data_IF_298858182188
#
_entry.id   IF_298858182188
#
_cell.length_a   1.000
_cell.length_b   1.000
_cell.length_c   1.000
_cell.angle_alpha   90.00
_cell.angle_beta   90.00
_cell.angle_gamma   90.00
#
_symmetry.space_group_name_H-M   'P 1'
#
loop_
_entity.id
_entity.type
_entity.pdbx_description
1 polymer ?
#
# COMPACT_ATOMS: atom_id res chain seq x y z
N UNK A 1 1.29 4.21 -15.24
CA UNK A 1 0.98 4.40 -13.70
C UNK A 1 1.67 5.38 -13.79
N UNK A 2 3.11 5.65 -13.45
CA UNK A 2 3.91 6.39 -12.87
C UNK A 2 3.43 8.19 -13.65
N UNK A 3 3.43 7.97 -15.06
CA UNK A 3 3.28 9.37 -16.17
C UNK A 3 2.50 9.72 -15.67
N UNK A 4 0.82 8.76 -15.38
CA UNK A 4 -0.32 9.07 -15.20
C UNK A 4 -0.86 9.75 -13.89
N UNK A 5 0.27 9.75 -12.93
CA UNK A 5 0.58 10.61 -11.67
C UNK A 5 0.96 11.68 -11.74
N UNK A 6 2.21 11.71 -12.51
CA UNK A 6 3.13 12.63 -12.70
C UNK A 6 1.89 13.68 -13.69
N UNK A 7 1.04 13.33 -14.96
CA UNK A 7 0.30 14.32 -15.54
C UNK A 7 -0.70 15.08 -14.88
N UNK A 8 -1.67 13.68 -13.59
CA UNK A 8 -2.96 14.01 -12.77
C UNK A 8 -2.46 15.01 -12.21
N UNK A 9 -0.98 15.31 -11.60
CA UNK A 9 -0.69 16.19 -10.43
C UNK A 9 -0.60 17.31 -11.65
N UNK A 10 0.27 17.66 -12.79
CA UNK A 10 0.24 18.97 -13.55
C UNK A 10 -0.79 19.23 -13.77
N UNK A 11 -1.70 18.56 -14.33
CA UNK A 11 -3.65 18.74 -15.24
C UNK A 11 -4.20 19.30 -13.64
N UNK A 12 -4.21 18.89 -12.04
CA UNK A 12 -4.80 19.45 -10.92
C UNK A 12 -3.96 20.81 -10.65
N UNK A 13 -3.26 20.87 -10.31
CA UNK A 13 -1.86 22.03 -9.93
C UNK A 13 -1.52 23.06 -10.54
N UNK A 14 -1.43 22.69 -12.56
CA UNK A 14 -0.96 23.58 -13.20
C UNK A 14 0.65 23.43 -13.28
N UNK A 15 1.60 22.71 -12.48
CA UNK A 15 2.73 22.31 -12.45
C UNK A 15 3.13 21.13 -12.56
N UNK A 16 4.55 20.71 -13.29
CA UNK A 16 5.01 19.39 -13.17
C UNK A 16 5.40 18.84 -12.07
N UNK A 17 5.61 17.84 -11.77
CA UNK A 17 6.09 16.97 -10.40
C UNK A 17 7.48 17.52 -10.33
N UNK A 18 8.14 17.59 -9.50
CA UNK A 18 9.74 17.56 -8.92
C UNK A 18 9.97 16.45 -8.44
N UNK A 19 9.29 15.75 -7.93
CA UNK A 19 9.66 14.20 -7.92
C UNK A 19 8.31 13.45 -8.00
N UNK A 20 8.46 12.21 -8.79
CA UNK A 20 7.55 10.94 -7.85
C UNK A 20 8.20 9.49 -7.77
N UNK A 21 7.33 9.13 -6.60
CA UNK A 21 8.01 8.17 -5.97
C UNK A 21 7.15 6.75 -6.03
N UNK A 22 7.06 5.45 -6.26
CA UNK A 22 6.54 4.43 -5.68
C UNK A 22 6.76 3.81 -4.67
N UNK A 23 5.43 3.23 -3.82
CA UNK A 23 5.97 2.07 -2.81
C UNK A 23 5.21 0.69 -3.33
N UNK A 24 5.59 -0.01 -3.04
CA UNK A 24 5.11 -1.64 -3.20
C UNK A 24 3.72 -1.93 -2.16
N UNK A 25 2.59 -2.12 -2.86
CA UNK A 25 2.16 -2.68 -1.37
C UNK A 25 2.70 -4.23 -0.50
N UNK A 26 2.29 -4.06 0.56
CA UNK A 26 3.00 -5.12 1.57
C UNK A 26 2.01 -6.05 2.13
N UNK A 27 2.15 -6.91 2.97
CA UNK A 27 0.84 -8.42 3.16
C UNK A 27 1.71 -9.03 4.39
N UNK A 28 1.33 -9.50 5.30
CA UNK A 28 1.53 -10.21 6.53
C UNK A 28 1.42 -12.14 5.91
N UNK A 29 2.81 -12.46 6.12
CA UNK A 29 2.80 -14.21 5.56
C UNK A 29 2.15 -15.07 6.92
N UNK A 30 2.00 -15.77 6.56
CA UNK A 30 0.92 -17.10 7.39
C UNK A 30 2.11 -17.58 8.89
N UNK A 31 3.72 -17.10 8.59
CA UNK A 31 4.72 -16.93 9.94
C UNK A 31 4.35 -15.43 10.43
N UNK A 32 4.32 -15.57 11.77
CA UNK A 32 4.39 -14.53 13.03
C UNK A 32 5.40 -13.15 12.11
N UNK A 33 5.13 -12.36 12.36
CA UNK A 33 6.09 -11.34 11.89
C UNK A 33 6.81 -11.08 10.75
N UNK A 34 6.44 -11.85 9.66
CA UNK A 34 7.38 -12.18 8.57
C UNK A 34 6.00 -11.27 7.69
N UNK A 35 7.00 -10.12 6.72
CA UNK A 35 5.81 -9.33 5.55
C UNK A 35 6.58 -9.54 4.64
N UNK A 36 5.78 -9.47 3.49
CA UNK A 36 6.66 -9.17 1.89
C UNK A 36 5.77 -8.04 1.75
N UNK A 37 6.61 -7.37 0.34
CA UNK A 37 6.21 -6.61 -0.83
C UNK A 37 5.43 -7.07 -1.92
N UNK A 38 4.72 -6.68 -2.70
CA UNK A 38 3.77 -6.86 -3.70
C UNK A 38 4.08 -6.13 -5.03
N UNK A 39 3.84 -6.75 -6.05
CA UNK A 39 4.75 -6.06 -7.30
C UNK A 39 3.34 -5.01 -7.75
N UNK A 40 2.68 -4.34 -6.95
CA UNK A 40 1.74 -3.61 -7.10
C UNK A 40 2.26 -2.39 -6.65
N UNK A 41 2.03 -0.97 -7.67
CA UNK A 41 2.83 -0.08 -6.36
C UNK A 41 1.48 0.74 -5.96
N UNK A 42 1.91 2.44 -5.26
CA UNK A 42 0.83 2.62 -5.15
C UNK A 42 2.18 3.94 -5.08
N UNK A 43 1.56 5.37 -6.48
CA UNK A 43 2.80 6.55 -6.26
C UNK A 43 2.13 7.76 -5.75
N UNK A 44 3.34 8.48 -5.38
CA UNK A 44 3.19 9.70 -5.24
C UNK A 44 3.70 10.67 -6.11
N UNK A 45 3.24 11.89 -6.61
CA UNK A 45 3.95 13.01 -7.06
C UNK A 45 3.68 13.98 -6.47
N UNK A 46 5.31 14.57 -6.09
CA UNK A 46 5.19 16.10 -5.48
C UNK A 46 5.68 16.93 -6.05
N UNK A 47 5.25 18.62 -6.06
CA UNK A 47 6.03 19.53 -6.60
C UNK A 47 5.94 20.92 -4.93
N UNK A 48 7.28 21.56 -4.68
CA UNK A 48 7.35 21.85 -3.76
C UNK A 48 6.38 23.52 -4.02
N UNK A 49 6.04 24.45 -2.60
CA UNK A 49 5.42 25.31 -2.96
C UNK A 49 5.99 26.20 -1.83
N UNK A 50 5.65 27.59 -1.95
CA UNK A 50 6.14 28.44 -1.26
C UNK A 50 5.17 29.46 -0.05
N UNK A 51 3.66 29.11 -0.14
CA UNK A 51 2.85 30.20 0.14
C UNK A 51 2.18 29.24 1.37
N UNK A 52 2.87 28.30 1.91
CA UNK A 52 2.43 27.54 2.97
C UNK A 52 1.16 26.71 3.07
N UNK A 53 0.81 26.35 1.25
CA UNK A 53 -0.24 25.81 1.10
C UNK A 53 -0.06 24.33 0.92
N UNK A 54 -1.01 23.17 1.54
CA UNK A 54 -0.62 21.85 0.90
C UNK A 54 -1.94 21.37 0.11
N UNK A 55 -1.54 21.18 -1.39
CA UNK A 55 -2.72 21.17 -2.40
C UNK A 55 -2.99 19.41 -2.01
N UNK A 56 -4.11 18.52 -2.31
CA UNK A 56 -4.13 16.90 -2.77
C UNK A 56 -5.26 16.73 -3.54
N UNK A 57 -4.86 15.93 -4.27
CA UNK A 57 -5.77 15.67 -5.60
C UNK A 57 -5.55 14.04 -5.35
N UNK A 58 -6.28 13.26 -5.99
CA UNK A 58 -6.22 11.64 -6.32
C UNK A 58 -7.42 11.36 -7.38
N UNK A 59 -6.84 10.59 -8.14
CA UNK A 59 -8.30 9.62 -9.05
C UNK A 59 -8.80 9.07 -8.81
N UNK A 60 -8.66 8.56 -7.41
CA UNK A 60 -9.78 7.60 -6.73
C UNK A 60 -11.06 8.98 -6.10
N UNK A 61 -10.50 10.02 -5.92
CA UNK A 61 -11.62 10.92 -5.56
C UNK A 61 -11.56 12.34 -6.45
N UNK A 62 -11.89 12.63 -7.82
CA UNK A 62 -11.52 12.91 -8.55
C UNK A 62 -12.60 14.42 -8.87
N UNK A 63 -13.77 14.34 -8.03
CA UNK A 63 -14.12 15.64 -7.66
C UNK A 63 -13.43 16.19 -6.09
N UNK A 64 -12.91 15.46 -5.79
CA UNK A 64 -12.59 16.31 -3.99
C UNK A 64 -11.08 16.93 -3.94
N UNK A 65 -10.83 18.01 -4.81
CA UNK A 65 -9.32 18.91 -4.77
C UNK A 65 -10.04 18.98 -3.08
N UNK A 66 -8.58 19.07 -2.75
CA UNK A 66 -8.35 19.59 -1.04
C UNK A 66 -6.93 20.83 -0.71
N UNK A 67 -7.47 21.54 -0.61
CA UNK A 67 -6.31 23.18 -0.34
C UNK A 67 -6.15 23.37 0.84
N UNK A 68 -5.39 23.18 2.10
CA UNK A 68 -5.57 23.78 3.36
C UNK A 68 -4.46 23.90 3.48
N UNK A 69 -4.18 25.66 4.51
CA UNK A 69 -3.09 25.99 4.89
C UNK A 69 -2.26 24.94 6.06
N UNK A 70 -0.93 24.84 5.62
CA UNK A 70 -0.22 23.45 6.54
C UNK A 70 0.43 24.40 7.92
N UNK A 71 0.06 25.84 8.29
CA UNK A 71 -0.11 25.74 9.75
C UNK A 71 -1.08 25.35 10.95
N UNK A 72 -2.27 24.98 10.14
CA UNK A 72 -2.99 24.70 11.14
C UNK A 72 -2.60 23.73 11.81
N UNK A 73 -3.79 23.55 13.32
CA UNK A 73 -3.10 23.00 14.15
C UNK A 73 -3.95 21.14 13.68
N UNK A 74 -4.95 21.33 13.19
CA UNK A 74 -5.52 20.01 12.83
C UNK A 74 -5.87 20.38 11.01
N UNK A 75 -6.67 19.12 10.16
CA UNK A 75 -7.09 19.67 9.33
C UNK A 75 -8.69 20.38 9.48
N UNK A 76 -9.34 21.25 8.59
CA UNK A 76 -10.49 22.05 8.88
C UNK A 76 -11.70 20.92 8.62
N UNK A 77 -12.39 21.19 9.54
CA UNK A 77 -13.63 20.36 9.25
C UNK A 77 -14.59 20.27 8.38
N UNK A 78 -13.80 20.65 7.17
CA UNK A 78 -15.17 20.61 5.62
C UNK A 78 -13.64 19.95 4.69
N UNK A 79 -12.28 19.03 5.48
CA UNK A 79 -11.29 18.55 5.02
C UNK A 79 -11.92 16.99 4.79
N UNK A 80 -12.14 16.59 3.30
CA UNK A 80 -12.48 15.08 2.98
C UNK A 80 -11.49 13.91 3.70
N UNK A 81 -12.31 13.10 3.89
CA UNK A 81 -12.26 11.78 4.77
C UNK A 81 -10.46 11.17 4.63
N UNK A 82 -10.68 10.93 2.89
CA UNK A 82 -9.59 11.04 2.52
C UNK A 82 -8.13 11.84 2.68
N UNK A 83 -8.56 12.72 2.67
CA UNK A 83 -7.43 13.75 2.66
C UNK A 83 -6.85 13.71 4.00
N UNK A 84 -7.46 13.78 5.02
CA UNK A 84 -7.10 14.01 6.62
C UNK A 84 -5.91 13.04 6.92
N UNK A 85 -5.57 12.09 6.41
CA UNK A 85 -4.13 11.34 6.58
C UNK A 85 -3.40 12.04 5.84
N UNK A 86 -3.68 11.80 4.78
CA UNK A 86 -2.14 12.52 4.19
C UNK A 86 -1.85 13.95 4.70
N UNK A 87 -2.78 14.95 5.13
CA UNK A 87 -2.32 16.25 5.81
C UNK A 87 -1.92 16.26 7.02
N UNK A 88 -2.33 14.67 7.63
CA UNK A 88 -1.54 14.65 8.99
C UNK A 88 -0.25 14.66 8.66
N UNK A 89 0.25 13.23 7.53
CA UNK A 89 1.51 13.15 7.57
C UNK A 89 2.34 14.22 6.77
N UNK A 90 2.18 15.37 6.22
CA UNK A 90 2.90 16.31 5.87
C UNK A 90 2.82 17.29 6.56
N UNK A 91 2.01 17.60 8.00
CA UNK A 91 2.24 18.36 9.28
C UNK A 91 3.67 18.02 9.43
N UNK A 92 3.43 16.67 10.01
CA UNK A 92 4.96 15.55 10.50
C UNK A 92 6.07 16.16 9.72
N UNK A 93 6.13 15.73 8.18
CA UNK A 93 7.21 15.82 7.53
C UNK A 93 7.28 17.34 7.46
N UNK A 94 6.55 18.33 7.58
CA UNK A 94 7.10 20.03 7.82
C UNK A 94 8.04 19.85 8.78
N UNK A 95 7.01 19.81 9.82
CA UNK A 95 7.80 19.71 11.08
C UNK A 95 9.10 19.54 11.42
N UNK A 96 9.60 18.26 10.64
CA UNK A 96 10.58 17.15 10.31
C UNK A 96 11.75 18.40 9.27
N UNK A 97 11.21 19.17 8.38
CA UNK A 97 11.92 20.14 7.67
C UNK A 97 11.83 19.98 6.68
N UNK A 98 10.69 18.92 5.83
CA UNK A 98 10.29 19.01 4.88
C UNK A 98 8.66 19.47 4.48
N UNK A 99 9.08 20.16 3.38
CA UNK A 99 7.85 21.04 3.01
C UNK A 99 7.12 22.02 3.66
N UNK A 100 7.94 22.99 4.04
CA UNK A 100 7.91 23.75 5.53
C UNK A 100 6.91 25.08 4.73
N UNK A 101 7.28 25.16 3.30
CA UNK A 101 6.70 26.08 2.50
C UNK A 101 5.48 25.16 1.78
N UNK A 102 4.59 24.49 1.94
CA UNK A 102 3.63 23.75 1.29
C UNK A 102 4.00 22.73 0.06
N UNK A 103 3.25 21.80 -0.54
CA UNK A 103 3.08 20.59 -1.10
C UNK A 103 2.00 21.07 -1.91
N UNK A 104 2.22 20.79 -3.22
CA UNK A 104 1.05 20.16 -4.23
C UNK A 104 1.20 18.79 -4.79
N UNK A 105 0.52 17.91 -4.01
CA UNK A 105 0.49 15.98 -3.71
C UNK A 105 -0.74 15.54 -4.91
N UNK A 106 0.02 14.60 -5.57
CA UNK A 106 -1.02 13.50 -6.23
C UNK A 106 -0.79 12.10 -5.77
N UNK A 107 -1.52 11.23 -5.39
CA UNK A 107 -1.60 9.72 -4.43
C UNK A 107 -2.49 9.29 -5.20
N UNK A 108 -2.34 7.87 -6.12
CA UNK A 108 -2.80 7.43 -6.53
C UNK A 108 -2.29 5.79 -6.58
N UNK A 109 -3.00 4.81 -6.06
CA UNK A 109 -3.01 3.50 -6.05
C UNK A 109 -3.23 2.81 -7.37
N UNK A 110 -2.75 1.63 -7.47
CA UNK A 110 -3.05 0.19 -8.97
C UNK A 110 -3.99 -0.50 -8.14
N UNK A 111 -4.53 -0.53 -7.06
CA UNK A 111 -5.12 -1.55 -6.30
C UNK A 111 -6.16 -0.77 -5.35
N UNK A 112 -7.55 -1.17 -5.89
CA UNK A 112 -8.57 -0.48 -4.51
C UNK A 112 -8.41 -1.42 -3.26
N UNK A 113 -9.06 -0.71 -2.17
CA UNK A 113 -9.60 -1.23 -1.02
C UNK A 113 -10.12 -2.65 -1.30
N UNK A 114 -11.07 -2.34 -2.49
CA UNK A 114 -11.83 -4.63 -2.26
C UNK A 114 -10.79 -5.31 -2.90
N UNK A 115 -9.58 -4.76 -3.38
CA UNK A 115 -8.75 -5.77 -3.65
C UNK A 115 -8.34 -6.96 -2.37
N UNK A 116 -8.24 -5.73 -1.09
CA UNK A 116 -8.28 -6.76 0.45
C UNK A 116 -6.93 -6.91 1.08
N UNK A 117 -6.05 -5.53 0.07
CA UNK A 117 -4.57 -5.27 0.79
C UNK A 117 -4.61 -3.99 1.40
N UNK A 118 -3.57 -3.45 2.72
CA UNK A 118 -3.47 -2.50 3.32
C UNK A 118 -3.48 -1.12 2.29
N UNK A 119 -4.15 -0.20 1.83
CA UNK A 119 -3.82 0.88 1.06
C UNK A 119 -2.80 2.03 1.52
N UNK A 120 -3.09 2.37 3.13
CA UNK A 120 -2.59 3.22 3.55
C UNK A 120 -0.84 3.24 3.51
N UNK A 121 -0.68 2.26 4.10
CA UNK A 121 0.45 1.97 4.63
C UNK A 121 1.50 2.62 2.91
N UNK A 122 1.21 2.09 1.71
CA UNK A 122 1.89 2.45 0.38
C UNK A 122 1.95 3.63 0.26
N UNK A 123 0.87 4.17 0.42
CA UNK A 123 0.25 5.39 -0.04
C UNK A 123 0.89 6.60 1.33
N UNK A 124 1.26 6.19 2.30
CA UNK A 124 2.39 7.10 3.55
C UNK A 124 3.67 6.98 2.87
N UNK A 125 4.19 5.68 2.39
CA UNK A 125 5.83 5.66 2.30
C UNK A 125 6.03 6.15 0.77
N UNK A 126 5.01 6.11 0.03
CA UNK A 126 5.16 7.24 -1.69
C UNK A 126 4.85 8.24 -1.09
N UNK A 127 4.09 9.08 -0.36
CA UNK A 127 3.85 10.11 0.01
C UNK A 127 5.10 10.84 0.84
N UNK A 128 5.77 10.44 1.76
CA UNK A 128 6.68 10.41 2.56
C UNK A 128 8.16 10.75 1.70
N UNK A 129 8.59 9.80 0.85
CA UNK A 129 9.81 9.63 0.22
C UNK A 129 9.51 10.71 -0.79
N UNK A 130 8.38 11.03 -1.62
CA UNK A 130 7.99 11.96 -2.67
C UNK A 130 8.38 13.42 -2.16
N UNK A 131 7.67 14.03 -1.25
CA UNK A 131 7.90 14.89 -0.30
C UNK A 131 9.33 15.54 0.12
N UNK A 132 10.15 14.17 0.66
CA UNK A 132 11.32 14.13 1.13
C UNK A 132 12.09 14.71 -0.17
N UNK A 133 12.04 13.57 -0.81
CA UNK A 133 13.13 14.00 -2.16
C UNK A 133 13.42 15.62 -2.64
N UNK A 134 11.93 15.71 -2.62
CA UNK A 134 11.42 17.18 -3.50
C UNK A 134 12.93 18.73 -2.44
N UNK A 135 12.84 18.13 -0.88
CA UNK A 135 13.34 18.79 -0.27
C UNK A 135 14.49 18.38 0.04
N UNK A 136 15.47 17.63 -0.42
CA UNK A 136 16.24 16.99 -0.50
C UNK A 136 17.48 17.21 -1.58
N UNK A 137 18.72 17.63 -1.51
CA UNK A 137 19.66 17.95 -2.53
C UNK A 137 19.61 17.20 -3.69
N UNK A 138 20.17 17.64 -4.76
CA UNK A 138 19.72 17.23 -5.89
C UNK A 138 21.08 15.97 -5.89
N UNK A 139 20.95 14.56 -6.40
CA UNK A 139 21.17 13.13 -6.57
C UNK A 139 21.85 12.81 -5.05
N UNK A 140 20.91 13.44 -3.74
CA UNK A 140 20.97 12.86 -2.28
C UNK A 140 19.51 12.00 -2.36
N UNK A 141 19.49 10.27 -1.74
CA UNK A 141 18.10 9.71 -1.84
C UNK A 141 17.90 10.06 -0.11
N UNK A 142 16.41 10.05 0.03
CA UNK A 142 15.57 10.47 1.31
C UNK A 142 16.51 9.29 2.06
N UNK A 143 16.60 9.80 3.28
CA UNK A 143 17.14 8.34 4.47
C UNK A 143 15.25 7.92 4.91
N UNK A 144 15.53 6.53 4.40
CA UNK A 144 14.38 5.95 4.72
C UNK A 144 14.36 5.31 5.92
N UNK A 145 15.24 5.22 6.79
CA UNK A 145 15.14 5.17 8.17
C UNK A 145 14.61 5.72 9.27
N UNK A 146 15.01 7.54 8.93
CA UNK A 146 14.58 8.65 9.40
C UNK A 146 13.16 9.12 8.95
N UNK A 147 12.41 8.68 7.81
CA UNK A 147 11.44 8.39 7.20
C UNK A 147 10.07 7.38 7.78
N UNK A 148 10.71 6.19 7.74
CA UNK A 148 10.39 5.20 8.90
C UNK A 148 9.99 5.55 10.22
N UNK A 149 10.74 6.07 10.81
CA UNK A 149 10.51 6.38 12.39
C UNK A 149 9.63 8.01 12.24
N UNK A 150 9.49 8.40 11.25
CA UNK A 150 8.84 9.57 11.55
C UNK A 150 7.19 9.19 11.13
N UNK A 151 6.92 8.22 10.46
CA UNK A 151 5.87 7.64 9.40
C UNK A 151 5.06 6.88 11.15
N UNK A 152 6.18 6.26 11.85
CA UNK A 152 5.24 5.79 12.88
C UNK A 152 5.35 6.63 13.86
N UNK A 153 5.92 7.60 14.52
CA UNK A 153 5.45 8.52 15.58
C UNK A 153 3.92 9.58 14.58
N UNK A 154 4.18 9.73 13.35
CA UNK A 154 2.74 10.60 13.06
C UNK A 154 1.93 9.82 12.57
N UNK A 155 1.86 7.98 12.60
CA UNK A 155 0.51 7.51 11.83
C UNK A 155 0.60 6.39 12.77
N UNK A 156 0.47 6.76 14.48
CA UNK A 156 0.21 5.25 15.32
C UNK A 156 -0.52 4.31 14.79
N UNK A 157 -1.65 4.40 13.80
CA UNK A 157 -2.53 3.36 13.90
C UNK A 157 -2.47 2.32 12.94
N UNK A 158 -1.22 2.98 12.10
CA UNK A 158 -1.00 2.41 10.52
C UNK A 158 -0.03 0.90 10.97
N UNK A 159 0.35 -0.30 10.09
CA UNK A 159 1.53 -1.54 10.13
C UNK A 159 2.36 -0.98 10.14
N UNK A 160 3.43 -0.76 11.15
CA UNK A 160 4.70 -0.70 11.26
C UNK A 160 5.11 -1.10 10.09
N UNK A 161 5.22 -2.82 10.44
CA UNK A 161 5.70 -3.75 9.36
C UNK A 161 5.48 -3.62 7.90
N UNK A 162 4.49 -3.18 7.84
CA UNK A 162 3.89 -3.21 6.21
C UNK A 162 4.34 -2.33 5.47
N UNK A 163 4.48 -0.94 6.56
CA UNK A 163 5.53 0.52 6.10
C UNK A 163 7.10 -0.32 5.89
N UNK A 164 7.67 -1.26 7.06
CA UNK A 164 9.00 -1.46 6.53
C UNK A 164 8.98 -2.23 5.24
N UNK A 165 7.73 -2.88 5.41
CA UNK A 165 8.30 -3.62 3.85
C UNK A 165 8.63 -2.48 2.73
N UNK A 166 7.39 -1.93 2.79
CA UNK A 166 7.45 -0.59 1.57
C UNK A 166 8.32 -0.38 1.65
N UNK A 167 9.28 0.06 2.75
CA UNK A 167 10.57 1.49 2.67
C UNK A 167 11.98 -0.19 2.36
N UNK A 168 11.92 -1.23 2.80
CA UNK A 168 13.25 -2.42 2.93
C UNK A 168 13.21 -3.49 1.76
N UNK A 169 11.89 -3.84 1.93
CA UNK A 169 11.88 -4.95 1.02
C UNK A 169 13.10 -5.22 -0.01
N UNK A 170 13.03 -6.61 -0.32
CA UNK A 170 14.52 -7.01 -1.51
C UNK A 170 13.55 -7.71 -2.27
N UNK A 171 13.74 -7.66 -3.57
CA UNK A 171 12.85 -8.57 -4.71
C UNK A 171 13.41 -10.12 -4.21
N UNK A 172 12.38 -11.29 -3.75
CA UNK A 172 12.51 -12.56 -3.78
C UNK A 172 12.78 -13.33 -1.98
N UNK A 173 12.47 -11.70 -1.55
CA UNK A 173 12.67 -12.02 0.30
C UNK A 173 11.83 -11.18 1.06
N UNK A 174 11.07 -12.32 2.39
CA UNK A 174 10.07 -11.90 3.10
C UNK A 174 10.70 -10.76 4.17
N UNK A 175 10.51 -9.64 4.94
CA UNK A 175 11.56 -9.33 5.80
C UNK A 175 10.60 -9.20 7.29
N UNK A 176 11.40 -9.77 8.21
CA UNK A 176 11.16 -9.93 9.55
C UNK A 176 11.70 -8.54 10.10
N UNK A 177 10.69 -7.08 10.11
CA UNK A 177 11.60 -5.75 11.00
C UNK A 177 11.75 -6.24 12.23
N UNK A 178 12.74 -5.81 12.62
CA UNK A 178 13.21 -5.78 13.78
C UNK A 178 12.04 -4.98 14.84
N UNK A 179 11.92 -4.94 15.89
CA UNK A 179 11.34 -4.62 17.08
C UNK A 179 11.22 -3.35 17.05
N UNK A 180 12.75 -2.93 17.41
CA UNK A 180 13.12 -1.34 17.18
C UNK A 180 14.20 -0.88 16.26
N UNK A 181 14.72 0.21 16.40
CA UNK A 181 15.82 0.59 15.25
C UNK A 181 17.42 0.11 15.89
N UNK A 182 16.86 -0.82 16.77
CA UNK A 182 18.44 -1.55 17.61
C UNK A 182 19.21 -2.38 16.58
N UNK A 183 17.68 -3.23 15.75
CA UNK A 183 17.88 -4.44 15.37
C UNK A 183 17.71 -4.26 14.01
N UNK A 184 18.80 -4.47 12.57
CA UNK A 184 18.37 -4.40 11.16
C UNK A 184 17.51 -5.34 10.57
N UNK A 185 16.71 -5.23 10.00
CA UNK A 185 15.58 -6.00 9.50
C UNK A 185 16.64 -7.75 9.11
N UNK A 186 16.14 -8.36 9.72
CA UNK A 186 16.35 -10.02 8.61
C UNK A 186 15.25 -10.74 7.71
N UNK A 187 16.05 -10.88 6.57
CA UNK A 187 15.74 -11.47 5.12
C UNK A 187 15.48 -12.91 5.23
N UNK A 188 14.06 -12.92 4.63
CA UNK A 188 14.25 -14.43 4.57
C UNK A 188 13.67 -14.88 3.02
N UNK A 189 14.18 -15.55 2.27
CA UNK A 189 14.01 -15.92 0.91
C UNK A 189 12.59 -16.82 1.28
N UNK A 190 11.67 -15.89 0.37
CA UNK A 190 10.59 -16.28 -0.35
C UNK A 190 10.09 -15.95 -1.66
N UNK A 191 10.22 -16.81 -2.44
CA UNK A 191 10.29 -16.39 -4.35
C UNK A 191 9.23 -17.91 -4.17
N UNK A 192 8.22 -17.95 -4.43
CA UNK A 192 7.08 -18.87 -4.94
C UNK A 192 6.93 -19.30 -6.27
N UNK A 193 7.88 -18.76 -7.17
CA UNK A 193 8.00 -18.59 -8.54
C UNK A 193 9.16 -20.17 -9.01
N UNK A 194 10.40 -19.76 -7.71
CA UNK A 194 11.36 -20.28 -7.76
C UNK A 194 11.16 -21.83 -7.50
N UNK A 195 9.99 -22.56 -6.63
CA UNK A 195 9.52 -23.66 -6.71
C UNK A 195 8.28 -24.42 -7.41
N UNK A 196 7.96 -23.60 -8.66
CA UNK A 196 6.72 -23.82 -8.92
C UNK A 196 5.79 -23.37 -8.75
N UNK A 197 5.91 -22.23 -7.55
CA UNK A 197 4.42 -21.94 -6.53
C UNK A 197 3.90 -20.84 -7.03
N UNK A 198 2.71 -20.48 -7.10
CA UNK A 198 2.24 -19.30 -7.34
C UNK A 198 1.56 -19.03 -5.78
N UNK A 199 1.99 -17.21 -5.51
CA UNK A 199 1.31 -16.59 -4.76
C UNK A 199 0.06 -15.71 -5.89
N UNK A 200 -0.91 -15.77 -4.79
CA UNK A 200 -1.94 -15.26 -5.52
C UNK A 200 -3.03 -14.55 -4.63
N UNK A 201 -3.42 -13.34 -4.77
CA UNK A 201 -4.53 -13.13 -3.55
C UNK A 201 -5.81 -12.66 -4.30
N UNK A 202 -6.86 -13.49 -3.36
CA UNK A 202 -8.39 -13.61 -3.91
C UNK A 202 -8.96 -12.74 -3.32
N UNK A 203 -9.59 -11.52 -3.52
CA UNK A 203 -10.40 -10.37 -3.88
C UNK A 203 -11.90 -11.02 -3.54
N UNK A 204 -12.68 -11.48 -2.38
CA UNK A 204 -13.70 -11.70 -2.27
C UNK A 204 -14.49 -10.67 -2.46
N UNK A 205 -15.44 -9.86 -3.14
CA UNK A 205 -16.19 -9.16 -3.47
C UNK A 205 -17.79 -9.23 -2.84
N UNK A 206 -18.66 -8.28 -2.21
CA UNK A 206 -19.46 -8.33 -1.58
C UNK A 206 -19.76 -7.23 -0.89
N UNK A 207 -20.69 -6.71 -0.32
CA UNK A 207 -21.92 -5.74 0.14
C UNK A 207 -21.90 -6.35 1.88
N UNK A 208 -21.25 -7.44 2.00
CA UNK A 208 -21.60 -8.16 3.29
C UNK A 208 -21.16 -7.27 4.63
N UNK A 209 -21.24 -7.17 5.68
CA UNK A 209 -21.21 -7.11 6.79
C UNK A 209 -19.88 -7.78 7.53
N UNK A 210 -19.32 -7.17 8.76
CA UNK A 210 -17.96 -7.57 9.03
C UNK A 210 -17.96 -9.48 9.42
N UNK A 211 -19.66 -9.62 10.27
CA UNK A 211 -19.40 -11.08 10.75
C UNK A 211 -19.87 -12.09 8.81
N UNK A 212 -20.41 -11.64 8.35
CA UNK A 212 -20.70 -12.42 7.29
C UNK A 212 -19.32 -12.34 6.09
N UNK A 213 -18.86 -11.56 6.14
CA UNK A 213 -17.33 -10.93 5.69
C UNK A 213 -16.50 -12.07 6.07
N UNK A 214 -16.02 -12.25 7.55
CA UNK A 214 -15.26 -13.20 7.77
C UNK A 214 -15.97 -14.86 7.48
N UNK A 215 -16.92 -15.06 7.89
CA UNK A 215 -17.50 -16.27 7.10
C UNK A 215 -17.21 -16.73 5.54
N UNK A 216 -17.36 -15.40 4.93
CA UNK A 216 -17.01 -15.83 3.49
C UNK A 216 -15.89 -15.88 3.14
N UNK A 217 -14.76 -15.27 4.09
CA UNK A 217 -13.17 -15.44 3.48
C UNK A 217 -12.84 -17.00 3.99
N UNK A 218 -13.41 -17.44 5.44
CA UNK A 218 -13.09 -19.03 6.06
C UNK A 218 -13.49 -19.49 4.83
N UNK A 219 -14.50 -19.45 4.30
CA UNK A 219 -15.06 -20.60 3.42
C UNK A 219 -14.15 -20.21 2.00
N UNK A 220 -13.52 -19.22 1.78
CA UNK A 220 -12.60 -19.17 0.67
C UNK A 220 -11.39 -19.78 1.52
N UNK A 221 -10.95 -19.86 1.94
CA UNK A 221 -9.35 -20.51 2.88
C UNK A 221 -10.36 -21.98 2.54
N UNK A 222 -10.91 -22.48 3.03
CA UNK A 222 -11.10 -23.66 3.42
C UNK A 222 -11.77 -24.14 1.65
N UNK A 223 -12.24 -24.12 0.46
CA UNK A 223 -11.95 -24.11 -0.35
C UNK A 223 -10.73 -24.36 -1.07
N UNK A 224 -10.44 -23.22 -0.79
CA UNK A 224 -9.08 -23.51 -1.61
C UNK A 224 -7.90 -24.31 -1.03
N UNK A 225 -7.96 -24.71 -0.14
CA UNK A 225 -7.30 -25.61 0.77
C UNK A 225 -7.63 -26.95 0.11
N UNK A 226 -9.10 -27.66 0.28
CA UNK A 226 -9.38 -28.39 -0.23
C UNK A 226 -9.09 -28.67 -1.93
N UNK A 227 -8.96 -27.65 -2.39
CA UNK A 227 -8.96 -27.85 -3.92
C UNK A 227 -7.13 -28.24 -4.31
N UNK A 228 -6.14 -27.72 -3.28
CA UNK A 228 -4.95 -27.91 -3.62
C UNK A 228 -3.91 -27.02 -3.73
N UNK A 229 -4.77 -25.84 -2.71
CA UNK A 229 -3.34 -24.97 -2.10
C UNK A 229 -3.02 -25.29 -1.23
N UNK A 230 -1.24 -24.88 -0.94
CA UNK A 230 -0.70 -25.73 -0.19
C UNK A 230 -0.67 -24.63 1.23
N UNK A 231 -1.18 -23.45 1.23
CA UNK A 231 -1.73 -22.16 2.23
C UNK A 231 -2.58 -21.49 2.11
N UNK A 232 -3.44 -21.29 2.57
CA UNK A 232 -4.01 -19.83 2.55
C UNK A 232 -4.58 -19.06 3.86
N UNK A 233 -4.34 -17.98 3.57
CA UNK A 233 -4.63 -16.70 4.86
C UNK A 233 -4.97 -15.32 4.66
N UNK A 234 -5.42 -14.33 5.75
CA UNK A 234 -6.02 -13.37 5.39
C UNK A 234 -4.54 -12.41 5.24
N UNK A 235 -4.31 -11.32 4.40
CA UNK A 235 -2.92 -10.58 4.10
C UNK A 235 -2.40 -9.40 5.32
N UNK A 236 -3.29 -9.72 6.47
CA UNK A 236 -2.74 -8.58 7.38
C UNK A 236 -3.91 -8.96 8.55
N UNK A 237 -3.72 -8.47 9.85
CA UNK A 237 -4.64 -8.66 11.10
C UNK A 237 -5.84 -7.99 11.08
N UNK A 238 -5.81 -6.65 10.43
CA UNK A 238 -6.70 -6.12 9.94
C UNK A 238 -8.41 -6.54 9.07
N UNK A 239 -9.58 -7.14 9.34
CA UNK A 239 -10.63 -7.91 8.58
C UNK A 239 -10.43 -6.90 7.39
N UNK A 240 -9.96 -7.61 5.98
CA UNK A 240 -10.07 -6.86 4.63
C UNK A 240 -11.07 -7.68 4.00
N UNK A 241 -10.82 -7.75 2.64
CA UNK A 241 -11.70 -8.44 1.95
C UNK A 241 -10.98 -9.75 0.79
N UNK A 242 -9.78 -9.99 1.06
CA UNK A 242 -8.42 -10.77 0.50
C UNK A 242 -7.81 -12.04 1.30
N UNK A 243 -7.79 -13.12 0.58
CA UNK A 243 -7.23 -13.96 0.96
C UNK A 243 -5.77 -14.36 0.08
N UNK A 244 -5.09 -14.26 0.72
CA UNK A 244 -3.59 -14.87 -0.05
C UNK A 244 -3.71 -16.26 0.05
N UNK A 245 -3.12 -17.01 -1.01
CA UNK A 245 -3.29 -18.35 -1.36
C UNK A 245 -2.13 -18.83 -2.35
N UNK A 246 -1.27 -19.51 -1.51
CA UNK A 246 0.04 -20.15 -2.25
C UNK A 246 -0.47 -21.66 -2.48
N UNK A 247 -0.06 -22.19 -3.98
CA UNK A 247 -0.53 -23.22 -4.20
C UNK A 247 0.52 -23.31 -5.21
N UNK A 248 0.45 -24.86 -5.80
CA UNK A 248 1.28 -24.86 -6.87
C UNK A 248 0.49 -25.00 -8.22
N UNK A 249 1.72 -24.28 -9.18
CA UNK A 249 1.19 -23.43 -10.66
C UNK A 249 0.02 -24.35 -11.04
N UNK A 250 0.24 -25.62 -11.41
CA UNK A 250 -0.55 -26.91 -11.76
C UNK A 250 -1.69 -26.70 -10.98
N UNK A 251 -2.25 -26.63 -10.41
CA UNK A 251 -3.18 -26.37 -9.62
C UNK A 251 -4.14 -24.96 -9.05
N UNK A 252 -3.70 -23.74 -10.21
CA UNK A 252 -4.47 -23.11 -10.06
C UNK A 252 -5.73 -22.99 -10.75
N UNK A 253 -5.61 -23.61 -11.76
CA UNK A 253 -7.07 -23.27 -12.62
C UNK A 253 -8.00 -24.39 -11.50
N UNK A 254 -7.59 -25.53 -10.70
CA UNK A 254 -8.56 -26.63 -10.54
C UNK A 254 -8.95 -25.04 -9.27
N UNK A 255 -8.24 -24.92 -8.51
CA UNK A 255 -8.60 -24.08 -7.23
C UNK A 255 -9.52 -22.42 -7.62
N UNK A 256 -9.35 -22.22 -8.67
CA UNK A 256 -9.95 -21.38 -9.60
C UNK A 256 -11.70 -21.61 -9.54
N UNK A 257 -11.74 -22.80 -10.60
CA UNK A 257 -12.50 -23.82 -10.82
C UNK A 257 -13.82 -24.03 -9.55
N UNK A 258 -12.69 -24.15 -8.30
CA UNK A 258 -13.87 -25.28 -6.91
C UNK A 258 -14.33 -23.75 -6.41
N UNK A 259 -13.12 -22.62 -6.32
CA UNK A 259 -13.63 -21.51 -5.63
C UNK A 259 -14.98 -20.87 -6.28
N UNK A 260 -14.81 -20.80 -7.70
CA UNK A 260 -15.80 -20.14 -8.45
C UNK A 260 -16.84 -20.62 -8.47
N UNK A 261 -17.44 -22.44 -8.17
CA UNK A 261 -18.44 -22.84 -8.18
C UNK A 261 -18.83 -22.48 -6.91
N UNK A 262 -18.15 -22.79 -5.42
CA UNK A 262 -18.61 -22.24 -4.33
C UNK A 262 -19.13 -21.25 -4.07
N UNK A 263 -18.99 -20.52 -4.83
CA UNK A 263 -19.69 -18.68 -4.74
C UNK A 263 -20.85 -19.02 -5.32
N UNK A 264 -20.99 -19.29 -6.29
CA UNK A 264 -22.03 -19.02 -7.40
C UNK A 264 -22.73 -19.83 -7.00
N UNK A 265 -23.13 -21.61 -6.42
CA UNK A 265 -23.92 -22.01 -5.83
C UNK A 265 -24.38 -21.25 -4.67
N UNK A 266 -23.89 -20.22 -3.89
CA UNK A 266 -24.10 -19.25 -3.12
C UNK A 266 -24.97 -18.26 -3.02
N UNK A 267 -25.05 -17.69 -5.09
CA UNK A 267 -25.59 -16.79 -5.41
C UNK A 267 -24.76 -15.33 -4.94
N UNK A 268 -23.20 -16.13 -4.35
CA UNK A 268 -22.44 -14.43 -4.32
C UNK A 268 -21.63 -14.47 -5.39
N UNK A 269 -21.00 -13.11 -5.56
CA UNK A 269 -19.84 -12.73 -6.32
C UNK A 269 -18.66 -13.60 -6.34
N UNK A 270 -18.14 -14.14 -7.48
CA UNK A 270 -16.75 -14.89 -7.50
C UNK A 270 -15.63 -13.65 -7.69
N UNK A 271 -14.78 -14.36 -6.46
CA UNK A 271 -13.57 -13.50 -5.91
C UNK A 271 -12.57 -13.29 -7.51
N UNK A 272 -11.86 -12.22 -7.31
CA UNK A 272 -10.86 -11.89 -8.31
C UNK A 272 -9.74 -12.56 -7.91
N UNK A 273 -9.07 -13.43 -8.66
CA UNK A 273 -7.71 -13.89 -8.66
C UNK A 273 -6.61 -13.18 -8.80
N UNK A 274 -5.64 -12.52 -8.35
CA UNK A 274 -4.76 -11.31 -8.59
C UNK A 274 -3.35 -12.47 -8.29
N UNK A 275 -2.73 -12.25 -9.20
CA UNK A 275 -0.94 -12.71 -8.82
C UNK A 275 -0.01 -12.00 -8.62
N UNK A 276 0.47 -12.31 -7.12
CA UNK A 276 1.24 -11.36 -6.67
C UNK A 276 2.64 -12.17 -7.17
N UNK A 277 3.99 -11.33 -7.47
CA UNK A 277 5.13 -11.10 -7.87
C UNK A 277 5.68 -10.86 -6.30
N UNK A 278 7.08 -11.04 -5.76
CA UNK A 278 7.67 -10.45 -4.45
C UNK A 278 8.50 -9.58 -5.09
N UNK A 279 8.55 -8.20 -4.50
CA UNK A 279 8.69 -7.05 -5.32
C UNK A 279 9.86 -6.21 -3.97
N UNK A 280 10.52 -5.46 -4.91
CA UNK A 280 11.65 -4.62 -4.03
C UNK A 280 10.69 -3.21 -3.17
N UNK A 281 11.70 -2.71 -2.73
CA UNK A 281 11.55 -1.60 -1.89
C UNK A 281 10.93 -0.08 -3.09
N UNK A 282 10.30 0.63 -2.22
CA UNK A 282 9.70 1.80 -2.65
C UNK A 282 11.15 2.30 -3.70
N UNK A 283 10.57 3.13 -4.89
CA UNK A 283 11.93 3.81 -5.40
C UNK A 283 11.02 4.82 -6.38
N UNK A 284 12.05 5.75 -6.62
CA UNK A 284 11.93 6.97 -7.85
C UNK A 284 12.03 6.73 -8.88
N UNK A 285 10.50 7.14 -9.24
CA UNK A 285 10.30 7.01 -10.74
C UNK A 285 11.19 8.05 -12.14
N UNK A 286 11.09 7.44 -12.99
CA UNK A 286 11.31 8.82 -14.19
C UNK A 286 10.35 9.23 -15.21
#
# INVERSE_FOLDING_TARGET
MFRLVAYALESAHGRPPAAVWSAPYAFHLDSPGLVAAAGWPVAAAAAPRTDGLVRLSSLAHPADSCDVPLALTGPPPDTPAWAVRPYALLRALARAGFGRGGTDLHVQGSLTAAAGLATAEPADCALALAVADVHTPAGVEPDRAHLARLLARALPDGDEALRRAALFARPGEAVLPGRNDARPPRYVAFEPAATRDRLVLMAVRGRSGGADRRAELARAVACARRAGALRAWPPGPRPGSGVLVLLPEARLAAVRTAVAAEFRERGRPVPRFLNIAVAGPARREQ
#
